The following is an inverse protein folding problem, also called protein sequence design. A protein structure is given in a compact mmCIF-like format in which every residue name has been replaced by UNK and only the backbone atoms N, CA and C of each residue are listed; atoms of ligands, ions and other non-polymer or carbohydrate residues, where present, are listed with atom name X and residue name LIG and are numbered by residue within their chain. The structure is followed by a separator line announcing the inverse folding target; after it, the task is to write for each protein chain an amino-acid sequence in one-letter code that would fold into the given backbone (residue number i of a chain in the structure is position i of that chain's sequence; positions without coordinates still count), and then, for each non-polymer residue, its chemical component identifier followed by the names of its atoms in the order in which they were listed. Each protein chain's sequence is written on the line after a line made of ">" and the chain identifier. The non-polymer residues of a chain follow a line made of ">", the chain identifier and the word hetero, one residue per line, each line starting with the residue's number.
data_IF_806411465817
#
_entry.id   IF_806411465817
#
_cell.length_a   1.000
_cell.length_b   1.000
_cell.length_c   1.000
_cell.angle_alpha   90.00
_cell.angle_beta   90.00
_cell.angle_gamma   90.00
#
_symmetry.space_group_name_H-M   'P 1'
#
loop_
_entity.id
_entity.type
_entity.pdbx_description
1 polymer ?
#
# COMPACT_ATOMS: atom_id res chain seq x y z
N UNK A 1 16.02 -3.04 5.19
CA UNK A 1 15.08 -2.83 4.22
C UNK A 1 15.54 -3.15 3.40
N UNK A 2 14.78 -3.84 2.23
CA UNK A 2 14.76 -3.57 1.07
C UNK A 2 13.53 -3.37 0.12
N UNK A 3 13.79 -2.61 -0.97
CA UNK A 3 12.41 -2.37 -1.45
C UNK A 3 12.33 -2.83 -2.63
N UNK A 4 11.31 -3.60 -3.01
CA UNK A 4 11.26 -3.99 -4.38
C UNK A 4 10.60 -3.45 -5.50
N UNK A 5 10.78 -3.51 -6.45
CA UNK A 5 10.45 -3.43 -7.58
C UNK A 5 9.47 -4.15 -8.39
N UNK A 6 8.18 -4.16 -8.15
CA UNK A 6 7.28 -5.39 -8.71
C UNK A 6 7.31 -5.05 -10.20
N UNK A 7 6.70 -6.14 -11.09
CA UNK A 7 6.51 -6.69 -12.20
C UNK A 7 5.74 -5.13 -12.87
N UNK A 8 6.60 -4.84 -13.89
CA UNK A 8 5.66 -3.57 -14.24
C UNK A 8 5.66 -1.83 -13.62
N UNK A 9 6.38 -1.71 -12.96
CA UNK A 9 6.85 -1.16 -12.03
C UNK A 9 8.58 -0.61 -11.18
N UNK A 10 9.00 0.96 -11.40
CA UNK A 10 10.17 0.89 -11.38
C UNK A 10 10.99 0.74 -12.55
N UNK A 11 11.99 -0.73 -12.09
CA UNK A 11 13.08 -1.05 -13.07
C UNK A 11 13.09 -2.41 -13.40
N UNK A 12 11.75 -2.85 -12.31
CA UNK A 12 11.32 -4.61 -13.03
C UNK A 12 10.76 -4.27 -14.37
N UNK A 13 10.88 -5.55 -15.11
CA UNK A 13 10.36 -5.49 -16.97
C UNK A 13 8.43 -5.48 -16.74
N UNK A 14 8.35 -4.51 -17.69
CA UNK A 14 6.81 -4.79 -17.99
C UNK A 14 6.51 -6.32 -17.88
N UNK A 15 4.82 -6.80 -17.79
CA UNK A 15 4.58 -8.08 -18.61
C UNK A 15 3.75 -7.53 -19.28
N UNK A 16 3.72 -8.93 -20.24
CA UNK A 16 2.86 -8.80 -21.05
C UNK A 16 1.11 -7.91 -20.82
N UNK A 17 0.23 -8.44 -20.08
CA UNK A 17 -0.49 -7.95 -19.34
C UNK A 17 -0.47 -7.64 -17.78
N UNK A 18 -1.32 -6.66 -17.49
CA UNK A 18 -0.83 -6.58 -15.56
C UNK A 18 -1.09 -7.28 -15.04
N UNK A 19 -0.46 -7.63 -13.93
CA UNK A 19 -0.41 -8.75 -12.95
C UNK A 19 -1.61 -8.17 -11.94
N UNK A 20 -2.52 -9.11 -11.34
CA UNK A 20 -3.29 -9.21 -10.21
C UNK A 20 -2.68 -8.69 -9.10
N UNK A 21 -3.83 -8.18 -7.97
CA UNK A 21 -2.61 -7.82 -6.65
C UNK A 21 -2.14 -9.47 -6.17
N UNK A 22 -2.88 -10.06 -5.95
CA UNK A 22 -2.82 -11.38 -6.43
C UNK A 22 -1.57 -12.13 -6.39
N UNK A 23 -1.98 -12.13 -8.05
CA UNK A 23 -0.59 -11.99 -8.50
C UNK A 23 0.76 -11.67 -8.40
N UNK A 24 0.63 -10.32 -8.08
CA UNK A 24 1.73 -9.78 -7.28
C UNK A 24 2.68 -10.19 -5.89
N UNK A 25 1.27 -10.72 -4.93
CA UNK A 25 2.02 -11.35 -3.69
C UNK A 25 2.03 -12.87 -3.60
N UNK A 26 1.85 -13.66 -4.84
CA UNK A 26 2.72 -14.69 -4.82
C UNK A 26 4.19 -14.69 -5.69
N UNK A 27 4.15 -13.85 -6.67
CA UNK A 27 5.81 -13.50 -6.73
C UNK A 27 6.45 -12.80 -5.89
N UNK A 28 6.15 -12.08 -4.81
CA UNK A 28 6.64 -11.82 -3.22
C UNK A 28 7.27 -12.88 -2.44
N UNK A 29 5.74 -13.85 -2.14
CA UNK A 29 5.84 -15.32 -1.58
C UNK A 29 7.13 -15.95 -1.70
N UNK A 30 6.84 -16.35 -3.46
CA UNK A 30 8.14 -16.93 -4.06
C UNK A 30 9.80 -15.80 -3.88
N UNK A 31 9.78 -14.88 -4.11
CA UNK A 31 10.62 -14.08 -3.78
C UNK A 31 11.82 -14.02 -2.17
N UNK A 32 10.45 -13.93 -0.92
CA UNK A 32 11.16 -14.21 -0.41
C UNK A 32 10.98 -15.49 0.47
N UNK A 33 10.83 -16.52 -0.21
CA UNK A 33 10.94 -18.04 -0.16
C UNK A 33 12.29 -18.24 -0.26
N UNK A 34 12.77 -17.73 -1.81
CA UNK A 34 14.27 -17.82 -2.25
C UNK A 34 15.19 -16.74 -1.39
N UNK A 35 15.09 -15.89 -0.51
CA UNK A 35 16.02 -15.01 0.00
C UNK A 35 16.44 -15.85 1.65
N UNK A 36 15.40 -16.93 2.20
CA UNK A 36 15.37 -17.56 3.54
C UNK A 36 15.87 -16.70 4.61
N UNK A 37 15.02 -15.30 4.44
CA UNK A 37 14.54 -14.24 5.39
C UNK A 37 13.68 -14.38 5.71
N UNK A 38 12.54 -14.79 5.42
CA UNK A 38 11.04 -14.84 5.74
C UNK A 38 11.35 -15.45 7.45
N UNK A 39 10.05 -15.33 8.44
CA UNK A 39 9.58 -14.27 8.08
C UNK A 39 9.95 -12.82 8.23
N UNK A 40 9.50 -11.87 6.90
CA UNK A 40 9.52 -10.53 7.72
C UNK A 40 8.42 -9.35 7.79
N UNK A 41 8.75 -8.05 8.68
CA UNK A 41 8.01 -7.00 8.25
C UNK A 41 7.65 -6.65 6.62
N UNK A 42 6.50 -6.55 6.56
CA UNK A 42 5.77 -6.29 4.83
C UNK A 42 5.63 -4.96 5.29
N UNK A 43 5.73 -3.69 4.23
CA UNK A 43 5.44 -2.09 4.52
C UNK A 43 5.14 -2.25 2.56
N UNK A 44 3.48 -1.63 2.69
CA UNK A 44 2.66 -1.82 1.45
C UNK A 44 2.26 -0.50 1.53
N UNK A 45 2.80 0.18 0.75
CA UNK A 45 2.10 1.44 0.31
C UNK A 45 1.52 1.98 -0.60
N UNK A 46 -0.04 2.37 -0.45
CA UNK A 46 -1.26 2.68 -1.41
C UNK A 46 -1.29 1.37 -2.16
N UNK A 47 -1.09 1.36 -3.67
CA UNK A 47 -1.48 0.24 -3.93
C UNK A 47 -0.80 -1.06 -3.58
N UNK A 48 0.39 -1.18 -3.27
CA UNK A 48 1.21 -2.02 -2.18
C UNK A 48 0.92 -2.42 -1.13
N UNK A 49 -0.29 -1.55 -0.41
CA UNK A 49 -0.73 -1.99 0.91
C UNK A 49 -2.23 -3.25 0.33
N UNK A 50 -2.23 -3.19 -0.89
CA UNK A 50 -3.33 -4.55 -1.21
C UNK A 50 -2.61 -5.70 -1.43
N UNK A 51 -1.86 -5.53 -1.93
CA UNK A 51 -0.53 -7.13 -2.32
C UNK A 51 0.28 -6.93 -1.17
N UNK A 52 0.56 -6.43 0.12
CA UNK A 52 0.90 -6.67 1.27
C UNK A 52 -0.44 -7.35 1.93
N UNK A 53 -1.29 -7.17 1.85
CA UNK A 53 -2.33 -7.83 2.45
C UNK A 53 -2.67 -8.91 1.81
N UNK A 54 -2.59 -8.81 0.83
CA UNK A 54 -2.84 -10.15 -0.36
C UNK A 54 -1.55 -11.18 0.31
N UNK A 55 -0.50 -11.03 0.51
CA UNK A 55 1.24 -11.74 1.01
C UNK A 55 0.72 -12.00 2.33
N UNK A 56 -0.09 -11.45 3.23
CA UNK A 56 0.20 -11.64 4.70
C UNK A 56 -0.89 -12.58 5.04
N UNK A 57 -2.50 -12.45 4.30
CA UNK A 57 -3.22 -13.20 4.28
C UNK A 57 -3.39 -14.88 3.74
N UNK A 58 -2.57 -14.93 2.66
CA UNK A 58 -2.03 -16.14 1.71
C UNK A 58 -1.55 -17.11 2.05
N UNK A 59 0.00 -15.69 2.92
CA UNK A 59 1.48 -16.79 3.35
C UNK A 59 1.45 -15.99 4.61
N UNK A 60 0.67 -16.43 5.61
CA UNK A 60 0.93 -15.85 6.92
C UNK A 60 2.08 -16.55 7.73
N UNK A 61 3.13 -17.82 7.03
CA UNK A 61 4.26 -18.45 7.40
C UNK A 61 5.04 -17.13 7.00
N UNK A 62 5.12 -16.20 5.98
CA UNK A 62 6.41 -15.41 5.71
C UNK A 62 6.29 -14.10 6.07
N UNK A 63 5.28 -13.61 6.66
CA UNK A 63 4.43 -11.91 6.99
C UNK A 63 4.80 -11.92 9.01
N UNK A 64 5.90 -11.45 9.31
CA UNK A 64 5.96 -11.26 10.99
C UNK A 64 4.84 -10.17 11.76
N UNK A 65 4.74 -9.31 10.45
CA UNK A 65 3.75 -7.87 10.97
C UNK A 65 3.89 -6.87 9.59
N UNK A 66 2.34 -6.64 9.65
CA UNK A 66 1.89 -6.15 8.00
C UNK A 66 2.07 -4.39 8.67
N UNK A 67 2.50 -3.20 7.39
CA UNK A 67 2.20 -1.97 7.57
C UNK A 67 1.54 -1.69 6.34
N UNK A 68 0.41 -1.01 6.43
CA UNK A 68 -0.20 -0.10 5.34
C UNK A 68 -0.10 1.20 5.13
N UNK A 69 0.35 1.61 4.96
CA UNK A 69 0.40 2.91 4.54
C UNK A 69 -0.08 3.58 3.55
N UNK A 70 -0.97 4.50 3.77
CA UNK A 70 -1.91 5.12 2.85
C UNK A 70 -3.08 3.82 2.25
N UNK A 71 -3.69 2.66 2.81
CA UNK A 71 -4.25 1.74 2.55
C UNK A 71 -5.40 2.27 1.29
N UNK A 72 -5.41 1.81 0.05
CA UNK A 72 -6.29 2.18 -1.16
C UNK A 72 -7.09 0.23 -1.68
N UNK A 73 -7.87 0.43 -2.11
CA UNK A 73 -8.74 1.67 -2.37
C UNK A 73 -10.19 1.23 -1.26
N UNK A 74 -10.73 2.20 -1.01
CA UNK A 74 -11.79 2.35 -0.50
C UNK A 74 -12.97 1.95 -0.55
N UNK A 75 -13.74 1.09 0.18
CA UNK A 75 -14.90 0.06 -0.24
C UNK A 75 -16.11 1.09 -0.99
N UNK A 76 -16.45 1.96 -0.61
CA UNK A 76 -17.31 2.91 -0.99
C UNK A 76 -16.97 4.34 -2.03
N UNK A 77 -15.18 3.99 -2.61
CA UNK A 77 -15.12 4.86 -3.58
C UNK A 77 -14.58 3.84 -4.64
N UNK A 78 -14.95 3.05 -5.10
CA UNK A 78 -14.08 1.71 -6.00
C UNK A 78 -14.43 2.42 -7.79
N UNK A 79 -15.15 4.05 -7.89
CA UNK A 79 -15.29 4.04 -9.31
C UNK A 79 -13.93 4.96 -10.09
N UNK A 80 -13.70 4.97 -11.28
CA UNK A 80 -12.28 5.55 -11.25
C UNK A 80 -12.79 7.12 -11.32
N UNK A 81 -13.83 7.74 -11.79
CA UNK A 81 -14.07 8.82 -11.01
C UNK A 81 -13.66 9.55 -10.20
N UNK A 82 -14.21 8.55 -8.79
CA UNK A 82 -13.91 8.99 -7.36
C UNK A 82 -12.32 9.07 -6.96
N UNK A 83 -11.88 7.78 -7.74
CA UNK A 83 -10.45 7.86 -7.62
C UNK A 83 -9.82 9.22 -8.02
N UNK A 84 -10.31 9.32 -9.24
CA UNK A 84 -8.94 10.62 -9.72
C UNK A 84 -9.95 12.02 -9.45
N UNK A 85 -10.81 11.99 -8.66
CA UNK A 85 -10.99 13.27 -8.22
C UNK A 85 -10.34 13.16 -6.46
N UNK A 86 -10.36 12.01 -5.41
CA UNK A 86 -9.39 11.69 -4.54
C UNK A 86 -7.86 12.05 -4.94
N UNK A 87 -7.75 11.69 -5.90
CA UNK A 87 -6.11 11.83 -6.22
C UNK A 87 -5.83 13.53 -6.64
N UNK A 88 -6.89 14.00 -7.42
CA UNK A 88 -6.98 15.96 -7.69
C UNK A 88 -6.97 16.44 -6.44
N UNK A 89 -7.63 16.09 -5.46
CA UNK A 89 -8.19 16.84 -3.99
C UNK A 89 -6.00 16.48 -3.30
N UNK A 90 -5.92 15.28 -3.35
CA UNK A 90 -4.50 14.94 -2.99
C UNK A 90 -3.58 15.86 -3.42
N UNK A 91 -3.36 16.06 -4.56
CA UNK A 91 -2.19 16.97 -5.65
C UNK A 91 -2.62 18.54 -5.17
N UNK A 92 -3.79 19.30 -5.09
CA UNK A 92 -3.86 20.43 -4.61
C UNK A 92 -3.46 20.72 -3.18
N UNK A 93 -2.91 19.68 -2.15
CA UNK A 93 -2.59 20.03 -0.50
C UNK A 93 -0.87 20.09 -0.69
N UNK A 94 -0.62 19.04 -1.84
CA UNK A 94 0.86 18.46 -1.74
C UNK A 94 1.94 19.65 -2.20
N UNK A 95 3.27 18.85 -1.35
CA UNK A 95 4.63 19.51 -1.80
C UNK A 95 4.90 19.43 -3.06
N UNK A 96 5.52 20.33 -4.09
CA UNK A 96 6.03 20.13 -5.07
C UNK A 96 7.24 19.28 -5.62
N UNK A 97 7.67 18.66 -4.19
CA UNK A 97 8.16 17.50 -4.28
C UNK A 97 7.92 16.27 -4.95
N UNK A 98 6.39 16.27 -4.24
CA UNK A 98 6.01 14.68 -4.10
C UNK A 98 5.29 14.70 -5.26
N UNK A 99 4.25 16.33 -6.21
CA UNK A 99 4.16 16.25 -7.20
C UNK A 99 4.89 15.94 -8.42
N UNK A 100 6.13 16.47 -8.17
CA UNK A 100 7.25 15.87 -9.47
C UNK A 100 7.12 14.43 -9.34
N UNK A 101 7.76 14.05 -7.96
CA UNK A 101 8.00 12.84 -8.27
C UNK A 101 6.81 11.55 -8.53
N UNK A 102 5.85 12.23 -8.18
CA UNK A 102 4.63 11.22 -8.50
C UNK A 102 4.02 11.64 -9.79
N UNK A 103 4.29 12.88 -10.53
CA UNK A 103 4.42 12.98 -12.03
C UNK A 103 5.14 11.81 -12.57
N UNK A 104 6.62 11.60 -12.23
CA UNK A 104 7.29 11.68 -12.88
C UNK A 104 7.45 9.53 -12.81
N UNK A 105 6.84 9.15 -11.75
CA UNK A 105 6.56 7.57 -11.49
C UNK A 105 5.04 7.32 -12.43
N UNK A 106 4.06 8.23 -12.19
CA UNK A 106 3.33 8.10 -13.49
C UNK A 106 3.52 8.01 -14.85
N UNK A 107 4.85 8.64 -15.43
CA UNK A 107 5.53 8.91 -16.30
C UNK A 107 6.12 7.41 -16.89
N UNK A 108 6.39 6.65 -15.29
CA UNK A 108 7.43 5.97 -16.01
C UNK A 108 6.40 4.74 -15.61
N UNK A 109 4.97 4.35 -15.52
CA UNK A 109 4.11 3.48 -15.23
C UNK A 109 4.10 3.12 -16.94
N UNK A 110 4.48 2.93 -17.71
CA UNK A 110 4.89 2.42 -19.05
C UNK A 110 3.08 2.35 -19.59
N UNK A 111 3.33 1.39 -20.90
CA UNK A 111 1.80 1.79 -21.77
C UNK A 111 0.47 0.98 -21.52
N UNK A 112 0.80 0.21 -20.45
CA UNK A 112 -0.41 -0.43 -19.30
C UNK A 112 -0.61 0.49 -18.29
N UNK A 113 0.11 1.45 -18.00
CA UNK A 113 -0.73 2.22 -16.61
C UNK A 113 -2.29 2.35 -16.14
N UNK A 114 -2.90 2.59 -17.83
CA UNK A 114 -4.38 2.53 -17.08
C UNK A 114 -5.40 1.16 -17.00
N UNK A 115 -4.47 0.36 -17.61
CA UNK A 115 -4.92 -1.31 -16.98
C UNK A 115 -4.49 -1.87 -15.25
N UNK A 116 -3.36 -1.32 -15.38
CA UNK A 116 -2.87 -1.63 -13.90
C UNK A 116 -3.37 -0.75 -12.79
N UNK A 117 -3.68 0.55 -13.38
CA UNK A 117 -4.90 1.29 -12.11
C UNK A 117 -6.55 0.33 -12.44
N UNK A 118 -6.81 0.03 -13.29
CA UNK A 118 -7.92 -1.05 -13.33
C UNK A 118 -8.04 -1.75 -12.44
N UNK A 119 -6.97 -2.95 -12.20
CA UNK A 119 -6.69 -3.61 -11.05
C UNK A 119 -6.66 -3.15 -10.14
N UNK A 120 -6.16 -2.63 -9.93
CA UNK A 120 -6.26 -1.74 -8.42
C UNK A 120 -7.31 -1.57 -8.38
N UNK A 121 -8.28 -0.84 -8.69
CA UNK A 121 -9.49 -0.04 -8.53
C UNK A 121 -10.36 -1.40 -8.31
N UNK A 122 -10.22 -2.62 -9.30
CA UNK A 122 -11.31 -3.65 -9.21
C UNK A 122 -11.25 -4.33 -7.73
N UNK A 123 -9.86 -4.85 -7.73
CA UNK A 123 -9.10 -5.77 -6.76
C UNK A 123 -9.93 -5.16 -5.14
N UNK A 124 -10.31 -6.46 -4.55
CA UNK A 124 -11.01 -6.01 -3.15
C UNK A 124 -9.73 -6.35 -1.87
N UNK A 125 -9.39 -5.76 -1.45
CA UNK A 125 -8.66 -5.96 -0.10
C UNK A 125 -9.27 -6.12 0.81
N UNK A 126 -10.65 -5.84 0.83
CA UNK A 126 -10.97 -6.33 2.61
C UNK A 126 -11.32 -7.80 2.26
N UNK A 127 -11.41 -8.70 1.45
CA UNK A 127 -11.38 -10.11 1.65
C UNK A 127 -10.19 -10.61 1.73
N UNK A 128 -8.96 -9.75 1.99
CA UNK A 128 -7.69 -10.49 1.94
C UNK A 128 -7.59 -9.68 3.46
N UNK A 129 -8.20 -8.44 4.11
CA UNK A 129 -8.05 -8.40 5.19
C UNK A 129 -8.64 -9.36 6.32
N UNK A 130 -9.67 -10.05 6.47
CA UNK A 130 -10.26 -11.10 7.11
C UNK A 130 -9.38 -12.18 7.85
N UNK A 131 -8.19 -12.31 6.67
CA UNK A 131 -7.66 -13.33 6.61
C UNK A 131 -6.11 -12.91 7.16
N UNK A 132 -5.42 -12.07 7.48
CA UNK A 132 -4.95 -11.59 8.17
C UNK A 132 -4.78 -11.49 9.31
N UNK A 133 -3.86 -12.27 9.73
CA UNK A 133 -3.80 -12.92 11.69
C UNK A 133 -2.36 -12.10 12.27
N UNK A 134 -1.43 -11.85 11.29
CA UNK A 134 0.00 -10.52 12.44
C UNK A 134 -0.21 -9.55 12.52
N UNK A 135 0.07 -9.05 13.82
CA UNK A 135 0.58 -7.84 13.94
C UNK A 135 0.32 -6.40 12.97
N UNK A 136 -0.49 -5.47 12.81
CA UNK A 136 -1.09 -4.94 11.77
C UNK A 136 -1.35 -3.01 12.23
N UNK A 137 -0.23 -2.21 11.27
CA UNK A 137 -0.17 -1.02 11.29
C UNK A 137 -0.77 -0.34 10.21
N UNK A 138 -2.04 0.35 10.45
CA UNK A 138 -2.39 1.52 9.46
C UNK A 138 -2.16 2.67 9.49
N UNK A 139 -1.16 3.14 8.90
CA UNK A 139 -0.68 4.41 8.78
C UNK A 139 -1.33 5.43 7.80
N UNK A 140 -1.71 6.14 8.07
CA UNK A 140 -2.31 7.39 7.14
C UNK A 140 -2.11 8.95 7.17
N UNK A 141 -2.32 9.66 6.41
CA UNK A 141 -1.92 11.24 6.67
C UNK A 141 -3.15 11.72 6.97
N UNK A 142 -3.18 12.87 7.63
CA UNK A 142 -4.67 13.70 8.36
C UNK A 142 -5.15 13.46 7.60
N UNK A 143 -4.74 14.30 6.59
CA UNK A 143 -5.64 14.72 4.94
C UNK A 143 -5.36 13.92 3.73
N UNK A 144 -5.00 12.78 3.81
CA UNK A 144 -5.81 11.38 2.95
C UNK A 144 -6.49 11.02 2.46
N UNK A 145 -7.06 12.15 0.91
CA UNK A 145 -8.32 11.77 0.79
C UNK A 145 -8.67 10.24 0.08
N UNK A 146 -7.64 9.55 -0.34
CA UNK A 146 -7.17 8.01 -0.47
C UNK A 146 -7.42 7.26 0.42
N UNK A 147 -6.93 7.46 1.97
CA UNK A 147 -7.34 6.63 2.72
C UNK A 147 -7.67 7.35 4.06
N UNK A 148 -9.02 7.47 4.04
CA UNK A 148 -9.96 8.49 4.43
C UNK A 148 -10.19 7.47 5.88
N UNK A 149 -10.35 8.32 7.06
CA UNK A 149 -10.25 7.81 8.50
C UNK A 149 -11.45 6.52 8.29
N UNK A 150 -12.42 6.59 8.15
CA UNK A 150 -13.66 5.80 8.10
C UNK A 150 -13.16 4.62 7.52
N UNK A 151 -12.50 4.43 6.08
CA UNK A 151 -11.82 3.26 5.75
C UNK A 151 -10.91 2.95 6.66
N UNK A 152 -10.06 3.33 7.13
CA UNK A 152 -9.17 3.11 7.74
C UNK A 152 -9.14 2.28 8.98
N UNK A 153 -10.59 3.02 9.92
CA UNK A 153 -11.07 2.27 10.90
C UNK A 153 -11.85 0.96 10.54
N UNK A 154 -12.78 0.93 8.95
CA UNK A 154 -13.17 -0.09 8.39
C UNK A 154 -11.86 -1.55 8.75
N UNK A 155 -11.07 -1.10 8.18
CA UNK A 155 -9.40 -1.82 8.13
C UNK A 155 -9.20 -2.02 9.47
N UNK A 156 -8.88 -1.59 10.38
CA UNK A 156 -9.20 -1.98 12.00
C UNK A 156 -10.34 -3.32 12.20
N UNK A 157 -11.35 -2.63 12.50
CA UNK A 157 -12.61 -3.79 12.36
C UNK A 157 -12.32 -5.39 12.05
N UNK A 158 -11.68 -4.95 10.49
CA UNK A 158 -11.56 -6.39 9.97
C UNK A 158 -10.34 -7.15 10.01
N UNK A 159 -9.46 -7.20 10.69
CA UNK A 159 -7.77 -7.31 11.16
C UNK A 159 -7.76 -6.82 12.61
N UNK A 160 -8.22 -8.04 13.46
CA UNK A 160 -7.73 -8.05 14.79
C UNK A 160 -6.45 -7.74 15.71
N UNK A 161 -6.87 -6.97 16.30
CA UNK A 161 -5.21 -6.25 16.75
C UNK A 161 -4.60 -5.11 16.20
N UNK A 162 -4.93 -4.89 14.63
CA UNK A 162 -3.97 -3.85 14.41
C UNK A 162 -4.64 -2.55 15.00
N UNK A 163 -3.68 -1.48 14.71
CA UNK A 163 -3.35 -0.08 14.82
C UNK A 163 -3.86 1.05 14.31
N UNK A 164 -4.11 1.83 14.74
CA UNK A 164 -4.01 3.28 13.62
C UNK A 164 -3.08 4.69 13.76
N UNK A 165 -1.98 4.95 13.28
CA UNK A 165 -1.13 6.11 13.26
C UNK A 165 -1.80 7.05 12.15
N UNK A 166 -1.96 8.27 12.41
CA UNK A 166 -2.00 9.55 11.64
C UNK A 166 -0.94 10.37 11.94
N UNK A 167 -0.37 11.04 10.73
CA UNK A 167 0.77 11.59 10.66
C UNK A 167 -0.25 12.88 10.34
N UNK A 168 0.15 13.53 11.29
CA UNK A 168 -0.76 15.58 11.26
C UNK A 168 -0.51 15.65 9.74
N UNK A 169 -1.08 16.97 9.31
CA UNK A 169 -0.90 17.66 8.30
C UNK A 169 -0.06 17.20 6.92
N UNK A 170 -0.60 15.84 6.50
CA UNK A 170 -0.15 14.86 5.46
C UNK A 170 -1.31 14.45 4.71
N UNK A 171 -0.97 14.15 3.17
CA UNK A 171 -1.69 14.04 2.12
C UNK A 171 -1.14 12.58 1.93
N UNK A 172 -2.09 12.03 0.70
CA UNK A 172 -1.59 10.39 0.47
C UNK A 172 0.03 10.12 0.63
N UNK A 173 0.68 11.08 0.36
CA UNK A 173 2.11 10.83 0.08
C UNK A 173 3.41 10.83 1.17
N UNK A 174 2.77 10.58 2.41
CA UNK A 174 3.54 10.37 3.75
C UNK A 174 4.75 9.80 4.01
N UNK A 175 4.98 8.61 3.48
CA UNK A 175 5.98 7.95 2.79
C UNK A 175 7.26 8.76 2.22
N UNK A 176 7.01 9.56 1.52
CA UNK A 176 7.63 10.74 0.92
C UNK A 176 7.68 11.93 1.25
N UNK A 177 6.54 12.73 1.85
CA UNK A 177 6.97 13.94 2.02
C UNK A 177 7.61 14.05 3.34
N UNK A 178 7.17 13.17 4.55
CA UNK A 178 7.57 13.25 5.64
C UNK A 178 8.34 11.70 6.43
N UNK A 179 9.07 11.08 5.44
CA UNK A 179 9.80 9.97 5.99
C UNK A 179 10.43 9.66 7.54
N UNK A 180 10.35 10.75 7.75
CA UNK A 180 11.26 10.92 9.34
C UNK A 180 10.15 10.44 10.27
N UNK A 181 8.82 11.18 9.99
CA UNK A 181 7.66 10.62 10.77
C UNK A 181 7.17 9.30 10.60
N UNK A 182 6.91 9.46 9.46
CA UNK A 182 6.68 7.57 9.30
C UNK A 182 7.74 6.39 9.46
N UNK A 183 8.85 6.68 9.32
CA UNK A 183 10.26 5.63 9.75
C UNK A 183 10.31 5.95 11.35
N UNK A 184 9.84 7.06 12.16
CA UNK A 184 9.50 6.94 13.50
C UNK A 184 8.56 6.24 14.04
N UNK A 185 7.37 6.04 13.24
CA UNK A 185 5.90 5.28 13.82
C UNK A 185 6.63 3.82 13.33
N UNK A 186 6.83 3.25 12.36
CA UNK A 186 7.13 2.14 11.90
C UNK A 186 7.82 1.17 12.32
N UNK A 187 9.35 2.06 13.04
CA UNK A 187 10.28 1.41 14.26
C UNK A 187 9.65 1.05 15.32
N UNK A 188 9.06 2.10 16.04
CA UNK A 188 8.32 2.20 17.03
C UNK A 188 7.30 0.66 16.93
N UNK A 189 6.39 0.37 16.18
CA UNK A 189 5.84 -0.32 16.04
C UNK A 189 6.76 -2.12 15.59
N UNK A 190 7.58 -1.94 15.15
CA UNK A 190 8.58 -2.96 14.80
C UNK A 190 8.90 -3.15 15.64
N UNK A 191 9.14 -2.93 16.53
CA UNK A 191 10.36 -2.91 18.37
C UNK A 191 8.83 -3.91 19.11
N UNK A 192 8.35 -3.43 18.86
CA UNK A 192 7.19 -4.19 19.70
C UNK A 192 6.57 -5.63 18.98
N UNK A 193 7.02 -5.93 18.01
CA UNK A 193 6.19 -7.65 17.23
C UNK A 193 7.06 -8.51 17.13
#
# INVERSE_FOLDING_TARGET
>A
MIGVDLPGFGEAPEPAEPLSMRAHAELLADFLRSTGEAPVIVIGHSMGSQIAAELAARHPELVDALVLAGPTVDSTARSIRQQALSLLRDLIGERPKVLWRGAREYLRGGPNLAKKMRATIAHRPEEAYAAVRCPTLVLRGERDPMAPEDWCREILEAIPGSELETIPEHGHGTLISDAAAAATLIAAFSARV
#
